data_IF_223220436475
#
_entry.id   IF_223220436475
#
_cell.length_a   1.000
_cell.length_b   1.000
_cell.length_c   1.000
_cell.angle_alpha   90.00
_cell.angle_beta   90.00
_cell.angle_gamma   90.00
#
_symmetry.space_group_name_H-M   'P 1'
#
loop_
_entity.id
_entity.type
_entity.pdbx_description
1 polymer ?
#
# COMPACT_ATOMS: atom_id res chain seq x y z
N UNK A 1 -49.91 -28.55 7.54
CA UNK A 1 -48.67 -28.28 6.96
C UNK A 1 -47.73 -27.10 7.92
N UNK A 2 -46.93 -27.82 8.58
CA UNK A 2 -46.12 -26.56 9.28
C UNK A 2 -45.20 -25.19 8.89
N UNK A 3 -45.62 -23.81 8.36
CA UNK A 3 -44.36 -23.05 8.94
C UNK A 3 -42.83 -22.90 8.87
N UNK A 4 -43.22 -23.42 10.18
CA UNK A 4 -41.48 -23.76 10.95
C UNK A 4 -40.91 -24.80 10.48
N UNK A 5 -41.69 -25.82 9.19
CA UNK A 5 -40.55 -26.55 8.23
C UNK A 5 -39.36 -25.48 7.09
N UNK A 6 -40.48 -24.43 6.98
CA UNK A 6 -39.98 -23.17 5.97
C UNK A 6 -38.81 -22.63 6.34
N UNK A 7 -39.53 -22.13 7.98
CA UNK A 7 -38.72 -20.80 8.21
C UNK A 7 -37.17 -21.17 9.18
N UNK A 8 -37.38 -22.41 9.60
CA UNK A 8 -35.67 -23.42 10.13
C UNK A 8 -34.52 -23.21 9.07
N UNK A 9 -34.87 -23.43 7.92
CA UNK A 9 -33.77 -23.44 6.96
C UNK A 9 -33.52 -22.21 6.40
N UNK A 10 -34.62 -21.87 6.13
CA UNK A 10 -34.46 -20.41 5.75
C UNK A 10 -33.15 -19.16 6.78
N UNK A 11 -33.82 -19.13 7.80
CA UNK A 11 -33.23 -18.56 9.18
C UNK A 11 -32.07 -19.25 9.25
N UNK A 12 -31.73 -20.49 9.44
CA UNK A 12 -30.26 -21.24 9.20
C UNK A 12 -29.53 -20.77 8.25
N UNK A 13 -29.94 -20.41 6.93
CA UNK A 13 -29.15 -20.14 5.62
C UNK A 13 -28.44 -18.89 5.55
N UNK A 14 -29.41 -17.57 5.86
CA UNK A 14 -29.56 -16.11 6.76
C UNK A 14 -28.36 -16.22 7.86
N UNK A 15 -28.77 -17.26 8.49
CA UNK A 15 -27.15 -16.99 9.98
C UNK A 15 -25.73 -17.45 9.05
N UNK A 16 -25.69 -18.33 8.28
CA UNK A 16 -24.96 -18.51 8.12
C UNK A 16 -24.14 -18.06 6.96
N UNK A 17 -24.85 -17.13 6.27
CA UNK A 17 -24.61 -16.38 5.04
C UNK A 17 -24.05 -14.86 5.75
N UNK A 18 -24.70 -14.60 6.89
CA UNK A 18 -24.29 -13.24 7.17
C UNK A 18 -22.97 -13.89 8.34
N UNK A 19 -22.75 -14.81 8.73
CA UNK A 19 -21.49 -15.61 9.73
C UNK A 19 -20.57 -15.42 8.45
N UNK A 20 -20.50 -16.01 7.40
CA UNK A 20 -19.97 -16.06 6.38
C UNK A 20 -19.56 -15.01 5.88
N UNK A 21 -20.11 -13.57 5.87
CA UNK A 21 -19.41 -12.71 4.92
C UNK A 21 -18.72 -11.99 6.21
N UNK A 22 -19.07 -11.95 7.65
CA UNK A 22 -18.37 -11.15 8.41
C UNK A 22 -16.92 -12.24 8.80
N UNK A 23 -16.70 -13.52 8.45
CA UNK A 23 -15.05 -14.13 8.44
C UNK A 23 -14.67 -13.79 7.16
N UNK A 24 -15.45 -13.62 6.12
CA UNK A 24 -14.13 -13.15 4.67
C UNK A 24 -14.43 -11.35 5.13
N UNK A 25 -14.86 -10.74 5.50
CA UNK A 25 -14.59 -9.27 5.70
C UNK A 25 -13.01 -8.96 6.76
N UNK A 26 -13.28 -10.19 7.77
CA UNK A 26 -12.17 -9.67 8.12
C UNK A 26 -11.13 -10.51 7.86
N UNK A 27 -11.19 -11.12 7.24
CA UNK A 27 -9.77 -12.21 6.47
C UNK A 27 -9.44 -10.82 5.29
N UNK A 28 -10.35 -10.40 5.07
CA UNK A 28 -9.84 -9.44 4.05
C UNK A 28 -9.56 -8.24 4.46
N UNK A 29 -9.20 -8.13 5.74
CA UNK A 29 -8.49 -6.89 6.45
C UNK A 29 -9.29 -5.47 6.61
N UNK A 30 -10.62 -5.29 5.74
CA UNK A 30 -11.20 -4.40 5.75
C UNK A 30 -11.42 -4.08 6.90
N UNK A 31 -10.79 -3.63 8.52
CA UNK A 31 -11.07 -3.63 9.63
C UNK A 31 -9.59 -2.97 9.91
N UNK A 32 -8.97 -3.18 9.17
CA UNK A 32 -7.14 -2.50 9.14
C UNK A 32 -7.23 -1.32 8.97
N UNK A 33 -7.75 -0.86 8.22
CA UNK A 33 -7.46 0.43 7.93
C UNK A 33 -8.81 1.65 8.74
N UNK A 34 -8.48 1.48 9.85
CA UNK A 34 -8.82 2.53 10.73
C UNK A 34 -8.46 3.83 10.97
N UNK A 35 -6.94 4.04 10.98
CA UNK A 35 -6.03 5.07 11.13
C UNK A 35 -5.75 6.46 10.22
N UNK A 36 -6.29 6.11 9.27
CA UNK A 36 -6.14 6.95 7.85
C UNK A 36 -7.22 7.18 7.47
N UNK A 37 -8.66 7.09 7.83
CA UNK A 37 -9.31 7.55 6.74
C UNK A 37 -10.35 9.04 7.24
N UNK A 38 -10.04 9.56 8.57
CA UNK A 38 -10.95 10.70 9.14
C UNK A 38 -10.67 12.04 8.31
N UNK A 39 -9.38 12.12 7.66
CA UNK A 39 -8.43 13.38 7.82
C UNK A 39 -8.74 13.30 6.21
N UNK A 40 -8.74 12.42 5.28
CA UNK A 40 -8.57 12.19 3.83
C UNK A 40 -10.27 12.93 3.59
N UNK A 41 -11.18 12.31 4.15
CA UNK A 41 -12.60 12.66 3.70
C UNK A 41 -12.74 13.89 4.02
N UNK A 42 -12.22 14.68 5.58
CA UNK A 42 -12.38 16.44 5.67
C UNK A 42 -11.77 17.22 4.47
N UNK A 43 -10.56 16.81 4.30
CA UNK A 43 -9.69 17.45 3.41
C UNK A 43 -10.07 17.03 1.50
N UNK A 44 -11.30 16.00 1.25
CA UNK A 44 -10.97 16.01 -0.32
C UNK A 44 -11.95 16.70 -0.59
N UNK A 45 -13.13 17.72 0.34
CA UNK A 45 -13.88 18.67 -0.45
C UNK A 45 -13.15 19.91 -0.44
N UNK A 46 -11.80 20.24 0.06
CA UNK A 46 -10.68 20.96 -0.20
C UNK A 46 -10.41 21.26 -2.16
N UNK A 47 -11.33 21.67 -2.70
CA UNK A 47 -10.56 22.18 -4.17
C UNK A 47 -9.61 22.71 -3.58
N UNK A 48 -8.12 22.18 -4.52
CA UNK A 48 -6.48 22.15 -4.37
C UNK A 48 -7.05 23.29 -5.47
N UNK A 49 -6.54 24.55 -4.96
CA UNK A 49 -6.72 25.89 -5.76
C UNK A 49 -5.39 25.73 -6.70
N UNK A 50 -5.73 25.08 -7.48
CA UNK A 50 -4.77 25.36 -8.80
C UNK A 50 -4.74 26.42 -9.02
N UNK A 51 -4.42 27.77 -8.67
CA UNK A 51 -4.32 28.83 -9.28
C UNK A 51 -2.62 29.32 -9.92
N UNK A 52 -2.61 28.52 -11.11
CA UNK A 52 -1.81 28.81 -12.14
C UNK A 52 -0.01 28.48 -12.08
N UNK A 53 0.11 27.36 -11.45
CA UNK A 53 1.52 26.77 -11.92
C UNK A 53 1.84 25.60 -12.45
N UNK A 54 2.35 25.52 -13.79
CA UNK A 54 2.35 24.09 -14.62
C UNK A 54 2.78 22.91 -13.65
N UNK A 55 2.63 21.60 -14.15
CA UNK A 55 3.29 20.41 -13.24
C UNK A 55 4.38 20.49 -12.91
N UNK A 56 5.08 20.36 -12.58
CA UNK A 56 6.57 19.74 -12.49
C UNK A 56 6.40 18.53 -12.80
N UNK A 57 7.18 18.51 -14.04
CA UNK A 57 6.92 16.74 -14.74
C UNK A 57 8.37 16.44 -13.65
N UNK A 58 8.27 15.96 -12.96
CA UNK A 58 8.58 15.26 -11.65
C UNK A 58 8.17 13.94 -11.31
N UNK A 59 8.51 12.60 -12.15
CA UNK A 59 9.01 11.61 -11.28
C UNK A 59 9.87 11.28 -10.40
N UNK A 60 9.54 11.79 -8.95
CA UNK A 60 10.15 11.26 -8.06
C UNK A 60 10.18 10.20 -7.73
N UNK A 61 10.79 9.08 -8.20
CA UNK A 61 10.74 7.73 -7.43
C UNK A 61 11.08 8.27 -5.77
N UNK A 62 10.79 7.29 -4.89
CA UNK A 62 11.29 7.67 -3.57
C UNK A 62 12.84 7.49 -3.74
N UNK A 63 13.26 7.93 -3.05
CA UNK A 63 14.95 8.13 -2.79
C UNK A 63 15.37 6.42 -2.91
N UNK A 64 16.18 5.97 -4.16
CA UNK A 64 16.24 4.76 -3.77
C UNK A 64 17.74 4.77 -2.69
N UNK A 65 17.91 3.67 -2.06
CA UNK A 65 19.13 3.53 -1.40
C UNK A 65 20.26 3.61 -1.89
N UNK A 66 21.15 4.32 -1.66
CA UNK A 66 22.57 3.96 -2.53
C UNK A 66 23.22 2.68 -2.26
N UNK A 67 23.15 2.23 -3.74
CA UNK A 67 23.85 1.12 -3.61
C UNK A 67 24.84 0.88 -2.93
N UNK A 68 25.07 -0.69 -2.57
CA UNK A 68 25.78 -0.94 -1.41
C UNK A 68 27.26 -0.68 -1.71
N UNK A 69 28.51 -0.29 -1.38
CA UNK A 69 29.55 0.00 -1.42
C UNK A 69 30.46 -1.13 -2.06
N UNK A 70 31.58 -1.24 -3.28
CA UNK A 70 31.90 -2.72 -3.51
C UNK A 70 32.77 -3.28 -2.64
N UNK A 71 32.82 -4.44 -3.24
CA UNK A 71 33.52 -5.35 -2.22
C UNK A 71 34.73 -4.61 -2.55
N UNK A 72 35.82 -4.44 -1.06
CA UNK A 72 36.96 -4.20 -0.88
C UNK A 72 38.36 -4.63 -1.96
N UNK A 73 37.97 -5.25 -2.90
CA UNK A 73 39.02 -6.05 -3.81
C UNK A 73 38.73 -5.27 -5.24
N UNK A 74 37.93 -4.41 -5.16
CA UNK A 74 37.67 -3.97 -6.93
C UNK A 74 38.18 -2.48 -6.94
N UNK A 75 38.15 -1.52 -5.70
CA UNK A 75 39.29 -0.42 -5.51
C UNK A 75 40.50 -0.15 -5.08
N UNK A 76 41.12 -1.57 -5.55
CA UNK A 76 42.49 -1.49 -5.87
C UNK A 76 42.99 -1.58 -7.22
N UNK A 77 42.39 -2.04 -8.13
CA UNK A 77 42.47 -2.18 -9.49
C UNK A 77 42.57 -1.03 -10.27
N UNK A 78 42.02 -0.17 -9.91
CA UNK A 78 41.86 1.38 -10.36
C UNK A 78 42.76 1.87 -9.88
N UNK A 79 43.69 2.35 -8.98
CA UNK A 79 44.58 2.90 -8.78
C UNK A 79 45.80 2.10 -8.87
N UNK A 80 46.34 1.49 -10.34
CA UNK A 80 47.72 1.04 -10.60
C UNK A 80 47.24 1.65 -12.32
N UNK A 81 47.92 2.85 -12.73
CA UNK A 81 48.63 3.37 -14.03
C UNK A 81 48.78 4.63 -13.73
N UNK A 82 49.79 5.29 -14.52
CA UNK A 82 50.66 6.63 -13.97
C UNK A 82 51.54 6.61 -13.22
N UNK A 83 52.82 6.13 -13.24
CA UNK A 83 53.76 5.88 -14.20
C UNK A 83 54.29 7.56 -14.08
N UNK A 84 55.11 8.49 -14.33
CA UNK A 84 56.36 8.66 -14.21
C UNK A 84 57.66 9.12 -13.13
N UNK A 85 58.58 8.95 -12.99
CA UNK A 85 59.54 9.59 -12.63
C UNK A 85 60.10 10.37 -12.99
N UNK A 86 61.41 11.44 -12.75
CA UNK A 86 62.61 10.91 -11.68
C UNK A 86 62.59 11.80 -10.95
#
# INVERSE_FOLDING_TARGET
MSVLAFVLPVALALAGLALWACVRAIRSGQFDDLDTPPLRALLDDVPARTDGAAPPSGGASPPRDPPPPPPAGEIALARGEEVTEP
#
